data_IF_173773027993
#
_entry.id   IF_173773027993
#
_cell.length_a   1.000
_cell.length_b   1.000
_cell.length_c   1.000
_cell.angle_alpha   90.00
_cell.angle_beta   90.00
_cell.angle_gamma   90.00
#
_symmetry.space_group_name_H-M   'P 1'
#
loop_
_entity.id
_entity.type
_entity.pdbx_description
1 polymer ?
#
# COMPACT_ATOMS: atom_id res chain seq x y z
N UNK A 1 26.23 28.63 48.68
CA UNK A 1 26.45 30.03 48.17
C UNK A 1 27.63 29.65 47.22
N UNK A 2 27.17 29.52 46.17
CA UNK A 2 28.40 30.05 44.78
C UNK A 2 27.50 29.29 43.08
N UNK A 3 26.58 29.52 42.40
CA UNK A 3 26.91 30.15 41.10
C UNK A 3 26.79 29.60 40.19
N UNK A 4 25.65 29.05 39.65
CA UNK A 4 25.09 28.71 38.54
C UNK A 4 26.21 29.39 36.96
N UNK A 5 27.01 28.55 36.39
CA UNK A 5 27.43 29.46 35.25
C UNK A 5 26.40 28.43 33.91
N UNK A 6 25.75 29.40 33.72
CA UNK A 6 25.15 29.42 31.76
C UNK A 6 25.92 29.57 30.92
N UNK A 7 25.87 28.82 29.87
CA UNK A 7 26.59 29.32 28.59
C UNK A 7 25.77 29.63 27.98
N UNK A 8 25.72 30.67 27.21
CA UNK A 8 24.26 31.42 25.99
C UNK A 8 25.31 31.01 25.01
N UNK A 9 24.34 30.87 23.67
CA UNK A 9 24.14 30.90 22.56
C UNK A 9 25.37 31.65 21.40
N UNK A 10 25.83 30.52 20.26
CA UNK A 10 25.06 30.84 19.35
C UNK A 10 25.68 29.54 17.76
N UNK A 11 24.89 29.98 16.83
CA UNK A 11 24.19 29.33 15.94
C UNK A 11 25.14 28.57 14.23
N UNK A 12 24.35 28.08 13.38
CA UNK A 12 24.81 27.84 12.26
C UNK A 12 25.24 25.98 12.34
N UNK A 13 25.04 25.37 11.76
CA UNK A 13 24.80 25.29 10.28
C UNK A 13 23.63 24.13 9.90
N UNK A 14 22.81 23.71 9.13
CA UNK A 14 22.27 22.70 8.14
C UNK A 14 22.78 21.16 8.11
N UNK A 15 21.81 20.78 8.81
CA UNK A 15 21.77 19.01 7.93
C UNK A 15 20.43 18.50 7.87
N UNK A 16 19.68 18.49 6.73
CA UNK A 16 18.76 18.38 6.57
C UNK A 16 19.07 16.88 6.69
N UNK A 17 18.04 16.15 7.16
CA UNK A 17 17.81 14.86 7.21
C UNK A 17 16.62 14.64 8.08
N UNK A 18 15.55 15.38 7.78
CA UNK A 18 14.37 15.40 7.70
C UNK A 18 13.69 14.32 6.94
N UNK A 19 14.37 12.78 7.09
CA UNK A 19 13.27 11.70 6.90
C UNK A 19 12.09 11.73 7.40
N UNK A 20 11.08 12.80 7.33
CA UNK A 20 10.01 13.36 7.50
C UNK A 20 9.24 11.79 7.58
N UNK A 21 9.51 10.66 8.61
CA UNK A 21 8.49 9.80 9.21
C UNK A 21 7.48 9.77 8.51
N UNK A 22 6.98 9.26 7.85
CA UNK A 22 5.74 9.01 6.68
C UNK A 22 4.53 8.89 7.71
N UNK A 23 4.06 9.39 8.44
CA UNK A 23 3.20 9.36 9.58
C UNK A 23 1.90 9.42 8.45
N UNK A 24 1.71 7.88 8.46
CA UNK A 24 0.35 8.05 7.33
C UNK A 24 -0.83 8.73 7.96
N UNK A 25 -1.03 8.77 9.45
CA UNK A 25 -2.13 9.63 10.15
C UNK A 25 -2.43 11.05 9.57
N UNK A 26 -1.27 11.71 8.96
CA UNK A 26 -1.56 13.08 8.27
C UNK A 26 -2.04 12.77 6.68
N UNK A 27 -1.75 11.79 6.18
CA UNK A 27 -2.62 11.60 4.25
C UNK A 27 -4.64 11.67 5.01
N UNK A 28 -4.58 11.57 6.04
CA UNK A 28 -6.49 11.94 6.35
C UNK A 28 -6.59 13.03 7.36
N UNK A 29 -6.52 13.87 7.60
CA UNK A 29 -6.60 14.70 8.44
C UNK A 29 -7.30 16.17 7.76
N UNK A 30 -8.07 15.57 6.25
CA UNK A 30 -8.62 16.94 6.01
C UNK A 30 -9.52 16.16 5.32
N UNK A 31 -11.31 16.32 6.25
CA UNK A 31 -12.18 16.60 5.24
C UNK A 31 -13.37 14.98 5.24
N UNK A 32 -14.40 15.21 5.97
CA UNK A 32 -15.15 14.40 6.18
C UNK A 32 -14.97 12.70 6.12
N UNK A 33 -15.85 12.26 6.99
CA UNK A 33 -15.84 10.75 7.49
C UNK A 33 -15.26 10.08 5.60
N UNK A 34 -14.33 9.25 5.54
CA UNK A 34 -14.67 8.51 4.02
C UNK A 34 -15.98 8.13 3.86
N UNK A 35 -16.36 8.34 2.78
CA UNK A 35 -17.81 7.63 2.58
C UNK A 35 -17.43 6.13 2.01
N UNK A 36 -18.50 5.38 2.25
CA UNK A 36 -18.01 3.79 1.88
C UNK A 36 -18.12 3.75 0.19
N UNK A 37 -18.46 5.11 -0.36
CA UNK A 37 -18.13 5.22 -2.05
C UNK A 37 -16.78 5.12 -1.79
N UNK A 38 -15.91 6.13 -0.97
CA UNK A 38 -14.20 6.02 -1.35
C UNK A 38 -13.95 4.86 -0.89
N UNK A 39 -14.69 4.26 0.39
CA UNK A 39 -13.74 3.37 0.38
C UNK A 39 -13.59 1.60 -0.56
N UNK A 40 -14.86 2.26 -1.00
CA UNK A 40 -15.31 1.04 -1.98
C UNK A 40 -14.47 1.56 -3.44
N UNK A 41 -14.15 2.37 -3.84
CA UNK A 41 -12.88 2.46 -4.81
C UNK A 41 -11.48 2.52 -4.63
N UNK A 42 -11.34 2.77 -3.62
CA UNK A 42 -10.25 2.64 -3.04
C UNK A 42 -9.77 0.88 -3.15
N UNK A 43 -10.67 0.60 -2.69
CA UNK A 43 -10.26 -1.37 -2.19
C UNK A 43 -10.67 -1.88 -3.59
N UNK A 44 -11.19 -1.38 -4.99
CA UNK A 44 -11.43 -1.81 -6.08
C UNK A 44 -9.95 -1.66 -6.66
N UNK A 45 -9.35 0.07 -6.51
CA UNK A 45 -8.31 0.29 -7.24
C UNK A 45 -7.04 -0.66 -6.86
N UNK A 46 -7.33 -1.19 -5.55
CA UNK A 46 -6.17 -1.76 -4.97
C UNK A 46 -5.88 -3.60 -4.93
N UNK A 47 -7.34 -3.78 -5.70
CA UNK A 47 -7.68 -5.23 -6.17
C UNK A 47 -6.84 -4.82 -7.56
N UNK A 48 -7.07 -4.14 -8.48
CA UNK A 48 -6.73 -3.77 -9.80
C UNK A 48 -5.02 -3.97 -9.87
N UNK A 49 -4.52 -3.16 -8.81
CA UNK A 49 -3.39 -2.83 -8.57
C UNK A 49 -2.17 -4.63 -8.26
N UNK A 50 -2.87 -5.18 -7.06
CA UNK A 50 -3.00 -6.55 -6.32
C UNK A 50 -2.67 -7.83 -7.86
N UNK A 51 -3.88 -8.00 -8.64
CA UNK A 51 -4.30 -8.94 -10.05
C UNK A 51 -2.75 -8.46 -10.92
N UNK A 52 -2.52 -7.02 -11.37
CA UNK A 52 -1.58 -6.85 -12.64
C UNK A 52 -0.65 -7.13 -12.06
N UNK A 53 -0.23 -7.09 -10.72
CA UNK A 53 1.28 -7.30 -9.94
C UNK A 53 1.41 -9.22 -10.17
N UNK A 54 0.56 -9.56 -9.33
CA UNK A 54 0.42 -11.12 -9.86
C UNK A 54 0.84 -11.52 -11.11
N UNK A 55 -0.25 -11.11 -12.14
CA UNK A 55 0.34 -11.15 -13.84
C UNK A 55 1.89 -10.91 -14.16
N UNK A 56 2.20 -9.65 -13.53
CA UNK A 56 3.86 -9.22 -13.84
C UNK A 56 4.99 -10.29 -13.26
N UNK A 57 4.56 -10.46 -12.21
CA UNK A 57 5.21 -11.47 -11.61
C UNK A 57 5.16 -13.20 -12.09
N UNK A 58 4.51 -13.57 -12.92
CA UNK A 58 4.11 -14.86 -13.44
C UNK A 58 4.53 -14.45 -14.98
N UNK A 59 4.55 -13.21 -15.46
CA UNK A 59 4.98 -13.30 -16.75
C UNK A 59 6.54 -12.52 -16.90
N UNK A 60 7.81 -12.40 -15.92
CA UNK A 60 8.55 -12.08 -15.32
C UNK A 60 9.54 -12.92 -15.51
N UNK A 61 8.89 -14.54 -14.74
CA UNK A 61 9.54 -15.03 -14.80
C UNK A 61 9.89 -15.96 -15.83
N UNK A 62 11.44 -15.80 -16.05
CA UNK A 62 11.76 -17.08 -17.39
C UNK A 62 11.84 -18.18 -16.51
N UNK A 63 11.77 -19.58 -16.95
CA UNK A 63 11.31 -20.65 -16.32
C UNK A 63 12.43 -21.03 -15.67
N UNK A 64 13.68 -20.43 -15.92
CA UNK A 64 15.07 -20.89 -14.57
C UNK A 64 14.96 -20.13 -13.52
N UNK A 65 13.77 -19.62 -12.89
CA UNK A 65 14.12 -19.54 -11.57
C UNK A 65 12.34 -19.31 -11.29
N UNK A 66 11.92 -20.61 -11.16
CA UNK A 66 11.15 -21.47 -10.52
C UNK A 66 11.19 -21.54 -8.79
N UNK A 67 12.02 -20.65 -8.16
CA UNK A 67 12.44 -21.12 -7.04
C UNK A 67 11.32 -20.92 -5.76
N UNK A 68 11.48 -21.68 -4.87
CA UNK A 68 10.29 -21.40 -3.67
C UNK A 68 10.03 -20.24 -3.02
N UNK A 69 10.85 -18.81 -2.74
CA UNK A 69 10.68 -17.34 -3.01
C UNK A 69 9.45 -17.10 -4.23
N UNK A 70 9.63 -17.65 -5.40
CA UNK A 70 8.68 -16.97 -6.37
C UNK A 70 7.30 -17.20 -5.94
N UNK A 71 6.90 -18.86 -5.48
CA UNK A 71 5.90 -19.73 -5.02
C UNK A 71 5.22 -19.27 -4.48
N UNK A 72 5.90 -18.68 -2.89
CA UNK A 72 5.81 -17.96 -1.88
C UNK A 72 4.82 -16.73 -2.03
N UNK A 73 5.74 -15.54 -3.07
CA UNK A 73 5.37 -14.28 -3.67
C UNK A 73 3.74 -14.37 -4.23
N UNK A 74 4.03 -15.32 -4.93
CA UNK A 74 2.55 -15.59 -6.06
C UNK A 74 1.24 -16.29 -4.51
N UNK A 75 1.62 -17.23 -4.47
CA UNK A 75 0.42 -17.47 -3.24
C UNK A 75 0.22 -15.93 -2.10
N UNK A 76 1.11 -15.31 -1.46
CA UNK A 76 1.20 -14.08 -0.98
C UNK A 76 -0.07 -13.32 -1.60
N UNK A 77 0.12 -13.17 -2.59
CA UNK A 77 -0.58 -11.98 -3.61
C UNK A 77 -1.67 -12.75 -4.12
N UNK A 78 -2.27 -14.03 -4.01
CA UNK A 78 -3.37 -14.99 -4.47
C UNK A 78 -4.25 -14.63 -3.03
N UNK A 79 -3.43 -14.67 -2.07
CA UNK A 79 -4.10 -14.55 -0.36
C UNK A 79 -4.69 -13.11 -0.29
N UNK A 80 -3.52 -11.83 -1.21
CA UNK A 80 -4.36 -10.65 -0.65
C UNK A 80 -5.35 -10.06 -1.47
N UNK A 81 -5.57 -10.70 -2.65
CA UNK A 81 -6.70 -10.77 -3.72
C UNK A 81 -7.89 -11.38 -3.32
N UNK A 82 -8.05 -12.24 -2.48
CA UNK A 82 -8.86 -13.47 -1.99
C UNK A 82 -9.42 -11.94 -0.89
N UNK A 83 -8.52 -11.55 0.02
CA UNK A 83 -8.93 -10.99 1.03
C UNK A 83 -9.62 -10.06 0.44
N UNK A 84 -9.16 -8.86 -0.62
CA UNK A 84 -9.58 -7.59 -1.27
C UNK A 84 -11.38 -8.30 -1.65
N UNK A 85 -11.35 -9.41 -1.99
CA UNK A 85 -12.32 -9.87 -2.79
C UNK A 85 -13.68 -9.88 -1.91
N UNK A 86 -13.24 -10.45 -0.50
CA UNK A 86 -14.27 -10.71 0.88
C UNK A 86 -14.51 -9.39 1.23
N UNK A 87 -13.25 -8.15 1.23
CA UNK A 87 -13.74 -6.68 1.96
C UNK A 87 -14.54 -6.45 0.89
N UNK A 88 -14.44 -6.20 -0.48
CA UNK A 88 -15.11 -5.69 -1.59
C UNK A 88 -16.38 -6.24 -1.97
N UNK A 89 -17.02 -7.77 -1.12
CA UNK A 89 -18.13 -8.40 -0.85
C UNK A 89 -18.78 -7.37 -0.31
N UNK A 90 -18.45 -6.80 1.02
CA UNK A 90 -18.99 -6.28 2.64
C UNK A 90 -18.83 -4.89 1.96
N UNK A 91 -18.30 -4.24 0.99
CA UNK A 91 -18.79 -2.89 -0.04
C UNK A 91 -19.79 -3.34 -1.11
N UNK A 92 -20.34 -4.32 -0.96
CA UNK A 92 -21.50 -4.65 -2.21
C UNK A 92 -21.14 -4.08 -3.79
N UNK A 93 -19.34 -4.36 -3.76
CA UNK A 93 -18.68 -4.30 -4.79
C UNK A 93 -18.53 -5.53 -5.61
N UNK A 94 -18.92 -6.50 -5.44
CA UNK A 94 -18.04 -8.17 -5.41
C UNK A 94 -18.48 -7.88 -7.38
N UNK A 95 -19.56 -7.73 -7.81
CA UNK A 95 -18.99 -8.12 -9.39
C UNK A 95 -18.51 -6.95 -9.85
N UNK A 96 -18.25 -5.43 -9.43
CA UNK A 96 -16.95 -4.76 -10.22
C UNK A 96 -15.45 -5.89 -9.65
N UNK A 97 -15.34 -6.78 -8.51
CA UNK A 97 -14.60 -7.09 -7.97
C UNK A 97 -14.15 -8.37 -9.22
N UNK A 98 -15.15 -8.77 -9.43
CA UNK A 98 -14.97 -10.01 -10.53
C UNK A 98 -14.39 -9.85 -12.01
N UNK A 99 -14.98 -8.59 -12.31
CA UNK A 99 -14.92 -7.59 -13.83
C UNK A 99 -13.03 -7.34 -13.97
N UNK A 100 -12.87 -6.68 -12.76
CA UNK A 100 -11.54 -6.37 -12.51
C UNK A 100 -10.27 -7.50 -12.55
N UNK A 101 -10.50 -8.64 -11.76
CA UNK A 101 -10.10 -9.66 -11.89
C UNK A 101 -9.85 -10.38 -13.49
N UNK A 102 -10.93 -10.62 -13.75
CA UNK A 102 -11.38 -10.66 -15.44
C UNK A 102 -10.79 -10.01 -16.39
N UNK A 103 -10.90 -8.98 -16.38
CA UNK A 103 -10.43 -7.92 -17.30
C UNK A 103 -8.53 -8.15 -17.08
N UNK A 104 -8.20 -8.35 -15.73
CA UNK A 104 -6.36 -7.92 -15.78
C UNK A 104 -5.96 -9.00 -16.31
N UNK A 105 -6.79 -10.66 -16.30
CA UNK A 105 -6.32 -11.62 -16.99
C UNK A 105 -6.33 -11.87 -18.57
N UNK A 106 -7.23 -11.14 -18.88
CA UNK A 106 -7.48 -10.67 -20.32
C UNK A 106 -6.27 -9.86 -20.88
N UNK A 107 -5.64 -9.02 -20.49
CA UNK A 107 -5.19 -7.81 -21.29
C UNK A 107 -3.43 -7.86 -20.59
#
# INVERSE_FOLDING_TARGET
MAKYIRPKLLPHHEGDSSLSSITISQFWHGGEMATEEQARNFELLRLAFFVLKLRKLETTVAESERDADFAFRCNLLRHAIFHQVVTLTRLQAREQALQIITACQHN
#
